data_IF_989685644643
#
_entry.id   IF_989685644643
#
_cell.length_a   1.000
_cell.length_b   1.000
_cell.length_c   1.000
_cell.angle_alpha   90.00
_cell.angle_beta   90.00
_cell.angle_gamma   90.00
#
_symmetry.space_group_name_H-M   'P 1'
#
loop_
_entity.id
_entity.type
_entity.pdbx_description
1 polymer ?
#
# COMPACT_ATOMS: atom_id res chain seq x y z
N UNK A 1 -23.31 2.03 0.75
CA UNK A 1 -22.60 3.27 0.61
C UNK A 1 -21.41 3.21 0.41
N UNK A 2 -20.16 3.59 -0.50
CA UNK A 2 -19.14 3.33 -0.88
C UNK A 2 -18.14 3.68 0.43
N UNK A 3 -16.78 3.29 0.72
CA UNK A 3 -15.99 3.10 1.44
C UNK A 3 -15.67 5.18 1.53
N UNK A 4 -15.48 5.91 2.37
CA UNK A 4 -14.53 7.58 2.13
C UNK A 4 -13.15 7.40 2.68
N UNK A 5 -12.54 7.54 1.36
CA UNK A 5 -10.87 7.43 1.43
C UNK A 5 -10.15 9.37 2.03
N UNK A 6 -10.32 10.25 2.61
CA UNK A 6 -10.49 11.43 2.81
C UNK A 6 -9.08 11.88 2.93
N UNK A 7 -8.21 11.00 2.26
CA UNK A 7 -6.95 11.68 2.30
C UNK A 7 -5.83 10.30 1.39
N UNK A 8 -4.94 10.75 0.87
CA UNK A 8 -3.75 10.08 -0.14
C UNK A 8 -2.34 10.52 0.40
N UNK A 9 -1.36 9.57 1.49
CA UNK A 9 -0.57 9.61 1.07
C UNK A 9 0.22 10.96 1.60
N UNK A 10 -0.09 11.62 2.75
CA UNK A 10 0.21 12.70 3.28
C UNK A 10 2.04 12.21 3.80
N UNK A 11 2.74 13.69 3.26
CA UNK A 11 3.82 14.02 3.70
C UNK A 11 4.02 15.37 3.69
N UNK A 12 4.98 15.16 5.00
CA UNK A 12 5.46 16.85 5.53
C UNK A 12 7.14 17.28 5.19
N UNK A 13 8.03 15.90 4.71
CA UNK A 13 9.12 15.61 4.62
C UNK A 13 9.64 15.62 3.41
N UNK A 14 10.20 16.39 2.61
CA UNK A 14 10.36 17.11 1.12
C UNK A 14 11.42 16.18 0.41
N UNK A 15 12.21 15.65 1.39
CA UNK A 15 12.87 14.55 0.94
C UNK A 15 12.98 13.20 0.44
N UNK A 16 12.68 13.26 -0.86
CA UNK A 16 12.06 12.08 -1.97
C UNK A 16 12.65 10.64 -1.50
N UNK A 17 13.60 10.46 -1.46
CA UNK A 17 14.19 9.11 -0.68
C UNK A 17 13.91 8.60 0.56
N UNK A 18 12.87 9.29 1.44
CA UNK A 18 11.79 9.28 2.76
C UNK A 18 10.59 8.86 1.98
N UNK A 19 10.23 9.03 0.87
CA UNK A 19 9.06 8.55 0.09
C UNK A 19 8.45 7.29 0.12
N UNK A 20 7.50 6.92 1.15
CA UNK A 20 7.20 5.18 1.18
C UNK A 20 7.82 4.68 2.32
N UNK A 21 8.64 5.58 3.38
CA UNK A 21 8.95 5.15 4.42
C UNK A 21 8.63 5.84 5.43
N UNK A 22 8.52 6.18 6.69
CA UNK A 22 7.81 6.11 7.98
C UNK A 22 8.66 7.78 8.01
N UNK A 23 10.01 8.12 7.30
CA UNK A 23 10.34 8.82 7.63
C UNK A 23 9.96 10.33 6.97
N UNK A 24 9.30 9.93 6.15
CA UNK A 24 8.21 10.91 4.88
C UNK A 24 7.27 12.00 5.90
N UNK A 25 7.24 11.29 6.89
CA UNK A 25 5.60 12.26 8.07
C UNK A 25 6.02 12.51 9.20
N UNK A 26 6.47 13.44 9.68
CA UNK A 26 7.09 14.14 10.77
C UNK A 26 5.85 13.57 12.03
N UNK A 27 5.87 13.97 13.20
CA UNK A 27 5.36 13.87 14.52
C UNK A 27 3.83 14.41 14.21
N UNK A 28 4.58 15.78 14.25
CA UNK A 28 3.87 17.13 13.69
C UNK A 28 3.06 16.80 12.54
N UNK A 29 3.39 16.19 11.54
CA UNK A 29 2.41 16.04 10.62
C UNK A 29 1.32 15.48 10.92
N UNK A 30 1.57 13.70 11.45
CA UNK A 30 0.76 12.91 11.89
C UNK A 30 -0.30 14.11 13.02
N UNK A 31 0.63 14.36 13.96
CA UNK A 31 -0.98 15.34 14.87
C UNK A 31 -1.87 15.71 13.78
N UNK A 32 -1.32 16.63 12.88
CA UNK A 32 -2.19 17.40 11.67
C UNK A 32 -2.77 16.62 10.84
N UNK A 33 -2.54 15.08 10.83
CA UNK A 33 -2.91 14.21 9.81
C UNK A 33 -4.18 13.64 10.90
N UNK A 34 -3.60 13.26 12.05
CA UNK A 34 -4.73 12.79 13.38
C UNK A 34 -5.91 13.71 13.49
N UNK A 35 -5.93 15.07 13.54
CA UNK A 35 -7.18 16.11 13.98
C UNK A 35 -7.78 15.99 12.66
N UNK A 36 -7.55 16.28 11.25
CA UNK A 36 -8.23 15.76 10.09
C UNK A 36 -9.28 14.99 9.73
N UNK A 37 -8.22 13.87 10.60
CA UNK A 37 -9.25 12.19 10.54
C UNK A 37 -10.19 12.29 11.33
N UNK A 38 -10.11 13.16 12.65
CA UNK A 38 -11.04 13.72 13.84
C UNK A 38 -12.07 14.17 12.90
N UNK A 39 -11.91 15.43 12.83
CA UNK A 39 -13.16 16.13 11.55
C UNK A 39 -13.87 15.65 10.94
N UNK A 40 -13.07 14.76 9.88
CA UNK A 40 -14.10 14.08 8.87
C UNK A 40 -14.79 12.78 9.28
N UNK A 41 -14.33 11.98 10.21
CA UNK A 41 -15.17 11.05 11.12
C UNK A 41 -16.46 11.95 12.04
N UNK A 42 -16.56 13.32 12.53
CA UNK A 42 -17.34 14.61 13.27
C UNK A 42 -18.67 14.56 12.39
N UNK A 43 -17.64 14.76 11.29
CA UNK A 43 -18.70 15.77 9.88
C UNK A 43 -19.45 14.33 9.35
N UNK A 44 -18.97 13.20 9.05
CA UNK A 44 -19.56 12.07 8.14
C UNK A 44 -20.58 11.73 9.09
N UNK A 45 -22.00 11.21 9.06
CA UNK A 45 -23.11 11.02 9.46
C UNK A 45 -22.88 9.03 9.46
N UNK A 46 -21.78 9.03 10.25
CA UNK A 46 -21.29 7.75 10.25
C UNK A 46 -21.58 7.06 12.03
N UNK A 47 -22.31 5.78 11.55
CA UNK A 47 -23.28 4.80 13.17
C UNK A 47 -21.39 4.83 13.68
N UNK A 48 -21.52 5.17 14.79
CA UNK A 48 -20.81 4.64 15.69
C UNK A 48 -19.84 3.46 15.57
N UNK A 49 -20.68 2.95 14.72
CA UNK A 49 -20.75 0.99 14.80
C UNK A 49 -19.77 1.22 13.42
N UNK A 50 -19.84 2.52 12.51
CA UNK A 50 -18.40 2.29 11.06
C UNK A 50 -17.27 1.94 11.44
N UNK A 51 -17.26 0.80 10.51
CA UNK A 51 -15.69 0.37 10.58
C UNK A 51 -14.64 1.62 9.87
N UNK A 52 -14.00 1.71 10.66
CA UNK A 52 -12.47 2.09 9.89
C UNK A 52 -11.52 1.35 9.73
N UNK A 53 -11.32 1.44 8.82
CA UNK A 53 -9.89 0.31 7.88
C UNK A 53 -9.25 1.19 7.36
N UNK A 54 -7.90 0.52 7.59
CA UNK A 54 -6.52 1.19 6.54
C UNK A 54 -6.22 1.10 5.63
N UNK A 55 -5.91 2.17 4.65
CA UNK A 55 -5.01 1.84 3.37
C UNK A 55 -3.41 1.51 3.18
N UNK A 56 -2.91 0.01 3.16
CA UNK A 56 -2.11 0.34 2.93
C UNK A 56 -1.43 -0.06 1.71
N UNK A 57 -0.26 1.10 1.41
CA UNK A 57 0.47 0.95 -0.38
C UNK A 57 1.46 0.60 -0.31
N UNK A 58 1.65 -0.76 -0.94
CA UNK A 58 2.95 -1.48 -1.06
C UNK A 58 4.08 -1.51 -2.53
N UNK A 59 5.38 -0.36 -2.22
CA UNK A 59 5.49 -0.49 -3.72
C UNK A 59 7.40 -1.15 -3.38
N UNK A 60 7.94 -1.56 -4.36
CA UNK A 60 8.96 -1.92 -4.71
C UNK A 60 9.84 -1.70 -5.84
N UNK A 61 9.51 -0.45 -6.50
CA UNK A 61 10.20 0.24 -7.62
C UNK A 61 11.33 1.02 -6.92
N UNK A 62 12.06 1.44 -5.74
CA UNK A 62 12.80 2.06 -5.77
C UNK A 62 12.92 2.31 -4.13
N UNK A 63 14.64 2.50 -3.75
CA UNK A 63 14.85 2.38 -2.40
C UNK A 63 14.53 1.32 -1.42
N UNK A 64 14.34 0.34 -1.94
CA UNK A 64 14.67 -1.10 -1.58
C UNK A 64 15.92 -2.11 -1.71
N UNK A 65 16.14 -1.83 -2.87
CA UNK A 65 17.04 -3.01 -3.53
C UNK A 65 16.14 -3.89 -3.74
N UNK A 66 15.05 -4.10 -4.40
CA UNK A 66 13.89 -5.25 -4.28
C UNK A 66 14.43 -5.41 -6.02
N UNK A 67 14.90 -6.23 -6.28
CA UNK A 67 15.16 -7.15 -7.55
C UNK A 67 14.02 -8.46 -8.07
N UNK A 68 14.11 -8.21 -9.48
CA UNK A 68 13.02 -9.43 -9.71
C UNK A 68 13.07 -10.89 -9.43
N UNK A 69 14.49 -10.94 -8.56
CA UNK A 69 15.21 -12.47 -7.74
C UNK A 69 14.02 -12.20 -6.79
N UNK A 70 13.85 -11.46 -5.73
CA UNK A 70 14.13 -10.98 -4.23
C UNK A 70 12.52 -10.78 -4.02
N UNK A 71 12.06 -9.77 -5.37
CA UNK A 71 10.63 -8.64 -4.91
C UNK A 71 9.37 -9.29 -4.28
N UNK A 72 9.47 -11.08 -4.33
CA UNK A 72 8.42 -11.62 -4.02
C UNK A 72 8.71 -12.14 -1.73
N UNK A 73 9.72 -11.76 -1.78
CA UNK A 73 10.49 -11.62 -0.14
C UNK A 73 9.65 -10.55 0.61
N UNK A 74 10.06 -9.11 -0.39
CA UNK A 74 9.82 -8.13 -0.26
C UNK A 74 7.72 -8.01 -0.08
N UNK A 75 7.16 -8.54 -0.97
CA UNK A 75 5.72 -9.19 -1.05
C UNK A 75 5.39 -9.31 0.34
N UNK A 76 5.95 -10.95 0.85
CA UNK A 76 5.31 -11.91 1.92
C UNK A 76 5.33 -10.83 3.00
N UNK A 77 7.47 -10.54 3.33
CA UNK A 77 7.32 -9.58 4.36
C UNK A 77 6.36 -8.42 4.57
N UNK A 78 5.95 -7.44 3.84
CA UNK A 78 4.95 -6.41 4.02
C UNK A 78 3.60 -7.39 4.27
N UNK A 79 2.97 -7.86 3.73
CA UNK A 79 1.74 -8.78 3.86
C UNK A 79 1.58 -8.96 5.30
N UNK A 80 2.70 -9.72 5.73
CA UNK A 80 2.85 -10.05 7.32
C UNK A 80 2.80 -8.96 8.35
N UNK A 81 3.68 -8.00 8.05
CA UNK A 81 4.16 -6.71 8.99
C UNK A 81 3.01 -5.84 8.70
N UNK A 82 2.13 -5.74 8.02
CA UNK A 82 1.24 -5.16 7.37
C UNK A 82 0.24 -4.57 8.25
N UNK A 83 -0.61 -6.35 8.55
CA UNK A 83 -1.72 -6.33 9.05
C UNK A 83 -1.82 -5.48 10.56
N UNK A 84 -1.08 -4.94 11.13
CA UNK A 84 -1.08 -4.17 12.45
C UNK A 84 -0.56 -5.53 13.81
N UNK A 85 0.24 -4.72 14.90
CA UNK A 85 0.61 -5.57 15.72
C UNK A 85 -0.82 -6.24 16.61
N UNK A 86 -1.77 -5.50 16.72
CA UNK A 86 -2.63 -5.82 17.36
C UNK A 86 -4.38 -6.29 16.55
N UNK A 87 -4.03 -6.11 15.28
CA UNK A 87 -5.82 -6.90 14.76
C UNK A 87 -6.54 -5.61 15.08
N UNK A 88 -6.45 -4.49 15.52
CA UNK A 88 -7.68 -3.72 16.18
C UNK A 88 -8.30 -3.34 15.47
N UNK A 89 -7.71 -2.73 14.08
CA UNK A 89 -8.39 -2.25 12.78
C UNK A 89 -8.02 -2.86 11.38
N UNK A 90 -9.71 -3.45 10.65
CA UNK A 90 -8.33 -4.06 9.26
C UNK A 90 -7.82 -3.67 8.54
N UNK A 91 -7.11 -4.10 8.26
CA UNK A 91 -6.44 -3.40 7.07
C UNK A 91 -6.66 -3.51 5.55
N UNK A 92 -6.91 -2.61 4.39
CA UNK A 92 -7.14 -3.29 3.34
C UNK A 92 -5.16 -3.04 2.13
N UNK A 93 -4.90 -3.33 1.26
CA UNK A 93 -3.72 -3.12 0.75
C UNK A 93 -4.54 -2.37 -0.81
N UNK A 94 -4.52 -1.39 -0.72
CA UNK A 94 -5.37 -0.36 -1.60
C UNK A 94 -4.71 0.26 -2.76
N UNK A 95 -3.40 -0.25 -2.32
CA UNK A 95 -2.65 -0.08 -3.77
C UNK A 95 -1.19 -0.96 -3.90
N UNK A 96 -0.82 -1.69 -4.62
CA UNK A 96 0.30 -2.19 -5.03
C UNK A 96 1.18 -2.08 -6.15
N UNK A 97 2.13 -3.04 -6.43
CA UNK A 97 2.51 -3.01 -7.85
C UNK A 97 3.84 -4.09 -7.75
N UNK A 98 3.98 -5.05 -8.74
CA UNK A 98 4.87 -6.10 -9.31
C UNK A 98 6.07 -5.84 -9.97
N UNK A 99 6.64 -4.11 -9.66
CA UNK A 99 7.24 -4.01 -10.43
C UNK A 99 8.70 -3.61 -9.25
N UNK A 100 9.85 -4.20 -9.49
CA UNK A 100 10.74 -4.06 -8.87
C UNK A 100 11.99 -3.16 -9.35
N UNK A 101 13.13 -2.56 -8.63
CA UNK A 101 13.96 -1.48 -8.29
C UNK A 101 14.86 -2.23 -9.63
N UNK A 102 15.30 -3.22 -9.40
CA UNK A 102 16.15 -4.18 -10.32
C UNK A 102 15.89 -5.09 -10.82
N UNK A 103 16.40 -5.49 -12.53
CA UNK A 103 16.53 -7.01 -12.96
C UNK A 103 14.78 -7.54 -12.84
N UNK A 104 14.20 -6.51 -13.22
CA UNK A 104 12.56 -7.08 -13.61
C UNK A 104 12.63 -7.90 -14.94
N UNK A 105 11.64 -8.91 -15.10
CA UNK A 105 11.95 -9.88 -16.15
C UNK A 105 10.21 -10.06 -16.65
N UNK A 106 9.88 -9.65 -17.83
CA UNK A 106 8.16 -10.78 -18.45
C UNK A 106 8.16 -11.93 -18.25
N UNK A 107 8.97 -12.75 -17.63
CA UNK A 107 8.84 -14.41 -17.22
C UNK A 107 8.40 -14.78 -15.73
N UNK A 108 8.62 -13.30 -14.93
CA UNK A 108 8.44 -13.59 -13.65
C UNK A 108 6.93 -12.86 -12.97
N UNK A 109 6.45 -12.38 -14.47
CA UNK A 109 5.68 -11.48 -13.24
C UNK A 109 4.25 -12.09 -13.19
N UNK A 110 4.02 -13.55 -13.51
CA UNK A 110 3.03 -14.22 -13.59
C UNK A 110 2.89 -14.41 -11.37
N UNK A 111 4.33 -15.17 -11.72
CA UNK A 111 4.54 -15.47 -10.02
C UNK A 111 4.55 -14.29 -9.33
N UNK A 112 5.42 -13.27 -9.52
CA UNK A 112 5.11 -12.18 -8.28
C UNK A 112 3.57 -11.77 -8.18
N UNK A 113 3.22 -11.89 -9.53
CA UNK A 113 1.46 -11.44 -9.50
C UNK A 113 0.56 -12.03 -8.67
N UNK A 114 0.61 -13.29 -8.31
CA UNK A 114 0.39 -14.45 -7.74
C UNK A 114 0.64 -14.45 -6.26
N UNK A 115 2.16 -14.12 -6.30
CA UNK A 115 2.39 -14.37 -4.72
C UNK A 115 1.75 -13.03 -4.28
N UNK A 116 1.73 -11.86 -4.39
CA UNK A 116 0.55 -10.78 -4.03
C UNK A 116 -0.65 -10.58 -3.52
N UNK A 117 -0.99 -11.42 -4.59
CA UNK A 117 -2.50 -11.87 -4.48
C UNK A 117 -2.43 -12.93 -3.36
N UNK A 118 -1.92 -13.94 -3.64
CA UNK A 118 -1.43 -14.61 -2.07
C UNK A 118 -1.93 -14.02 -1.05
N UNK A 119 -0.47 -13.57 -0.84
CA UNK A 119 -0.14 -12.79 0.41
C UNK A 119 -0.55 -11.97 0.94
N UNK A 120 -1.46 -10.81 0.28
CA UNK A 120 -2.39 -9.84 0.76
C UNK A 120 -3.40 -10.36 0.79
N UNK A 121 -4.09 -11.21 -0.27
CA UNK A 121 -5.53 -11.65 0.37
C UNK A 121 -5.37 -12.98 1.26
N UNK A 122 -4.35 -13.45 2.22
CA UNK A 122 -4.37 -13.98 3.57
C UNK A 122 -4.10 -13.00 4.55
N UNK A 123 -3.36 -12.12 4.46
CA UNK A 123 -3.40 -10.48 5.36
C UNK A 123 -4.18 -9.68 5.54
N UNK A 124 -4.62 -9.04 4.58
CA UNK A 124 -5.20 -7.73 4.21
C UNK A 124 -7.16 -8.01 3.55
N UNK A 125 -7.58 -7.47 3.72
CA UNK A 125 -9.18 -7.13 3.39
C UNK A 125 -9.01 -6.30 2.10
N UNK A 126 -8.69 -6.72 0.50
CA UNK A 126 -9.17 -6.13 -0.48
C UNK A 126 -8.22 -6.12 -1.52
N UNK A 127 -8.72 -5.83 -2.72
CA UNK A 127 -7.97 -5.76 -3.83
C UNK A 127 -8.30 -4.49 -5.13
N UNK A 128 -6.93 -4.08 -5.40
CA UNK A 128 -7.01 -2.43 -6.85
C UNK A 128 -6.28 -2.81 -7.55
N UNK A 129 -6.47 -2.12 -8.27
CA UNK A 129 -5.78 -2.17 -10.20
C UNK A 129 -5.67 -0.65 -10.52
N UNK A 130 -4.32 -0.31 -11.47
CA UNK A 130 -3.66 0.94 -11.87
C UNK A 130 -2.93 0.52 -13.15
N UNK A 131 -2.47 1.43 -14.22
CA UNK A 131 -1.60 1.03 -15.24
C UNK A 131 -1.09 2.45 -15.31
N UNK A 132 0.73 1.98 -15.88
CA UNK A 132 1.19 2.61 -15.87
C UNK A 132 3.26 2.14 -16.78
N UNK A 133 3.31 2.97 -17.22
CA UNK A 133 4.91 2.09 -17.70
C UNK A 133 6.19 1.64 -17.05
N UNK A 134 6.89 0.53 -17.11
CA UNK A 134 7.91 0.42 -16.16
C UNK A 134 9.54 0.46 -17.05
N UNK A 135 10.42 0.34 -15.66
CA UNK A 135 11.78 -0.27 -16.19
C UNK A 135 11.97 -1.32 -16.59
N UNK A 136 12.22 -1.78 -17.54
CA UNK A 136 12.62 -3.09 -17.71
C UNK A 136 11.88 -3.48 -18.81
N UNK A 137 11.08 -5.10 -18.82
CA UNK A 137 10.32 -5.49 -19.65
C UNK A 137 8.92 -4.84 -19.48
N UNK A 138 8.19 -3.98 -20.79
CA UNK A 138 6.66 -4.14 -20.22
C UNK A 138 6.54 -2.43 -20.28
N UNK A 139 4.73 -2.60 -19.75
CA UNK A 139 3.84 -1.54 -18.62
C UNK A 139 3.17 -2.20 -17.75
N UNK A 140 3.02 -1.75 -16.00
CA UNK A 140 2.36 -1.69 -15.21
C UNK A 140 1.43 -1.86 -14.97
N UNK A 141 0.88 -3.25 -14.75
CA UNK A 141 -1.02 -3.93 -14.95
C UNK A 141 -0.81 -4.47 -13.55
N UNK A 142 -1.77 -3.79 -12.30
CA UNK A 142 -2.47 -4.61 -11.19
C UNK A 142 -3.58 -5.23 -11.74
N UNK A 143 -3.68 -6.37 -11.54
CA UNK A 143 -5.40 -6.92 -11.47
C UNK A 143 -5.10 -7.43 -10.22
N UNK A 144 -6.81 -7.00 -9.73
CA UNK A 144 -7.46 -7.75 -8.52
C UNK A 144 -8.44 -7.57 -8.45
N UNK A 145 -9.15 -8.78 -8.92
CA UNK A 145 -10.90 -8.74 -9.56
C UNK A 145 -12.07 -8.29 -8.31
N UNK A 146 -12.75 -8.05 -8.77
CA UNK A 146 -14.08 -7.20 -7.92
C UNK A 146 -14.50 -8.59 -6.69
#
# INVERSE_FOLDING_TARGET
MLPIAPINEPVDNRAMRFLGTPAALSENGSAWVLRYQKAVLSKSNFASSTNLEFDQHNYYFAGRGAAGQNVNSYICADAAGGAGDDGKFPVLVGKWSIQAEYNHTFLRRERVLNTGLYAFAKHAHGKFSENATVSGEGTRRITGTT
#
